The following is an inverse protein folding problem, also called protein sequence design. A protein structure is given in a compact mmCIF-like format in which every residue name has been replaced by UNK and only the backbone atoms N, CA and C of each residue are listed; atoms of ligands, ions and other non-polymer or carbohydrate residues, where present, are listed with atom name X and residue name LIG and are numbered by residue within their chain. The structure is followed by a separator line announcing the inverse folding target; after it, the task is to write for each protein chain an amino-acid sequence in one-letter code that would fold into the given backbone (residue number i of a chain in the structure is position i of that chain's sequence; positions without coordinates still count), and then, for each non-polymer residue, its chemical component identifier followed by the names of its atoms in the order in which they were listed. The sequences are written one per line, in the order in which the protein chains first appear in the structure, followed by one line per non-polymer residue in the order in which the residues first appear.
data_IF_094820631954
#
_entry.id   IF_094820631954
#
_cell.length_a   1.000
_cell.length_b   1.000
_cell.length_c   1.000
_cell.angle_alpha   90.00
_cell.angle_beta   90.00
_cell.angle_gamma   90.00
#
_symmetry.space_group_name_H-M   'P 1'
#
loop_
_entity.id
_entity.type
_entity.pdbx_description
1 polymer ?
#
# COMPACT_ATOMS: atom_id res chain seq x y z
N UNK A 1 21.29 7.42 -5.78
CA UNK A 1 19.94 8.46 -6.40
C UNK A 1 19.12 7.05 -6.23
N UNK A 2 18.00 7.19 -5.63
CA UNK A 2 16.69 5.90 -6.80
C UNK A 2 16.20 6.90 -7.91
N UNK A 3 16.60 6.53 -8.82
CA UNK A 3 15.61 7.07 -10.01
C UNK A 3 14.26 7.32 -9.94
N UNK A 4 13.95 8.80 -10.20
CA UNK A 4 12.34 9.15 -10.03
C UNK A 4 11.82 8.78 -11.32
N UNK A 5 11.73 7.38 -11.33
CA UNK A 5 10.98 6.73 -12.38
C UNK A 5 9.45 6.86 -12.23
N UNK A 6 8.46 7.33 -12.93
CA UNK A 6 7.36 7.45 -12.23
C UNK A 6 6.67 6.28 -12.64
N UNK A 7 7.13 4.93 -12.35
CA UNK A 7 6.84 3.63 -12.54
C UNK A 7 6.72 3.31 -10.65
N UNK A 8 7.47 4.00 -10.11
CA UNK A 8 7.07 3.02 -8.17
C UNK A 8 5.65 3.84 -8.12
N UNK A 9 5.11 2.56 -7.49
CA UNK A 9 3.84 2.81 -6.31
C UNK A 9 3.73 2.26 -5.22
N UNK A 10 3.06 2.87 -4.35
CA UNK A 10 3.26 2.33 -3.10
C UNK A 10 1.00 2.06 -2.59
N UNK A 11 1.54 1.67 -1.82
CA UNK A 11 -0.19 0.62 -1.02
C UNK A 11 -0.26 1.46 -0.06
N UNK A 12 -1.35 2.07 -0.14
CA UNK A 12 -1.97 3.34 0.91
C UNK A 12 -3.61 2.09 1.16
N UNK A 13 -3.81 2.39 2.58
CA UNK A 13 -4.64 1.82 3.31
C UNK A 13 -5.20 2.90 3.97
N UNK A 14 -7.08 3.22 3.93
CA UNK A 14 -7.79 4.06 4.13
C UNK A 14 -8.26 3.47 5.68
N UNK A 15 -8.31 3.64 6.51
CA UNK A 15 -9.21 3.22 8.09
C UNK A 15 -10.16 4.35 7.68
N UNK A 16 -11.04 3.34 7.77
CA UNK A 16 -12.87 4.21 7.88
C UNK A 16 -13.71 4.56 8.88
N UNK A 17 -13.11 3.77 10.09
CA UNK A 17 -13.61 2.96 11.24
C UNK A 17 -14.81 4.45 11.91
N UNK A 18 -14.09 5.72 12.00
CA UNK A 18 -14.58 6.72 12.74
C UNK A 18 -15.34 8.04 11.22
N UNK A 19 -15.10 7.53 10.01
CA UNK A 19 -15.78 8.12 9.39
C UNK A 19 -17.22 8.42 9.49
N UNK A 20 -17.48 9.96 9.12
CA UNK A 20 -18.92 9.88 9.35
C UNK A 20 -20.14 10.27 8.03
N UNK A 21 -19.24 10.27 7.29
CA UNK A 21 -19.59 10.25 5.56
C UNK A 21 -18.93 9.98 4.62
N UNK A 22 -19.67 9.11 3.47
CA UNK A 22 -18.26 8.52 2.73
C UNK A 22 -17.70 9.15 2.05
N UNK A 23 -17.56 10.95 2.01
CA UNK A 23 -17.19 11.82 1.46
C UNK A 23 -16.08 12.28 1.90
N UNK A 24 -16.18 12.07 3.51
CA UNK A 24 -14.57 12.23 4.43
C UNK A 24 -13.58 11.05 4.18
N UNK A 25 -12.24 11.58 3.82
CA UNK A 25 -11.35 10.70 4.35
C UNK A 25 -10.93 9.72 4.95
N UNK A 26 -11.01 8.24 5.34
CA UNK A 26 -10.50 8.17 6.68
C UNK A 26 -8.89 8.12 7.01
N UNK A 27 -8.53 7.53 8.16
CA UNK A 27 -6.91 7.84 8.32
C UNK A 27 -6.54 6.77 7.34
N UNK A 28 -5.50 7.89 6.46
CA UNK A 28 -4.37 7.03 5.62
C UNK A 28 -3.32 6.72 6.50
N UNK A 29 -2.71 4.88 5.65
CA UNK A 29 -1.44 5.08 6.19
C UNK A 29 -0.94 4.10 4.87
N UNK A 30 0.84 4.22 4.52
CA UNK A 30 1.42 3.44 3.63
C UNK A 30 1.91 2.19 3.95
N UNK A 31 2.20 0.97 3.33
CA UNK A 31 2.22 0.02 3.11
C UNK A 31 4.02 0.29 3.72
N UNK A 32 4.94 -0.32 4.86
CA UNK A 32 6.43 -0.39 5.14
C UNK A 32 6.85 -1.47 4.64
N UNK A 33 5.88 -2.58 5.06
CA UNK A 33 6.73 -3.96 4.67
C UNK A 33 5.52 -4.92 5.38
N UNK A 34 6.48 -6.11 5.79
CA UNK A 34 5.72 -7.66 6.33
C UNK A 34 6.09 -8.04 7.86
N UNK A 35 6.15 -7.99 8.66
CA UNK A 35 6.35 -8.83 9.79
C UNK A 35 6.90 -10.28 9.97
N UNK A 36 7.32 -10.86 10.86
CA UNK A 36 7.46 -12.32 10.39
C UNK A 36 6.79 -12.90 10.81
N UNK A 37 5.29 -12.68 10.96
CA UNK A 37 4.29 -12.91 11.22
C UNK A 37 3.06 -12.89 10.28
N UNK A 38 3.96 -12.61 9.35
CA UNK A 38 2.94 -12.47 7.63
C UNK A 38 2.05 -10.82 7.77
N UNK A 39 1.61 -9.95 9.04
CA UNK A 39 0.61 -9.08 9.21
C UNK A 39 1.59 -7.62 8.11
N UNK A 40 0.70 -7.12 7.83
CA UNK A 40 1.08 -5.70 6.68
C UNK A 40 1.71 -4.49 7.82
N UNK A 41 2.76 -4.09 7.89
CA UNK A 41 3.56 -2.86 8.71
C UNK A 41 2.58 -1.51 7.75
N UNK A 42 2.49 -0.53 8.49
CA UNK A 42 2.14 0.35 7.99
C UNK A 42 2.74 1.69 9.01
N UNK A 43 2.50 2.62 8.24
CA UNK A 43 3.65 3.83 8.64
C UNK A 43 2.61 5.27 8.11
N UNK A 44 3.03 6.55 8.51
CA UNK A 44 2.16 7.43 8.33
C UNK A 44 2.30 7.88 6.68
N UNK A 45 1.34 8.80 6.08
CA UNK A 45 1.33 8.61 4.54
C UNK A 45 2.22 10.27 4.44
N UNK A 46 3.34 10.43 5.15
CA UNK A 46 3.57 11.87 5.38
C UNK A 46 5.15 11.56 4.48
N UNK A 47 5.24 12.98 3.76
CA UNK A 47 7.24 12.88 2.99
C UNK A 47 8.26 12.65 4.37
N UNK A 48 8.13 12.81 5.53
CA UNK A 48 9.44 12.31 6.08
C UNK A 48 9.36 10.38 6.47
N UNK A 49 8.18 9.89 6.10
CA UNK A 49 8.19 8.61 5.85
C UNK A 49 8.69 7.83 4.70
N UNK A 50 9.08 8.68 3.68
CA UNK A 50 8.97 8.12 2.31
C UNK A 50 9.89 6.76 1.93
N UNK A 51 11.07 7.15 2.69
CA UNK A 51 11.86 6.15 2.27
C UNK A 51 11.92 4.90 3.71
N UNK A 52 10.92 4.75 4.27
CA UNK A 52 10.44 3.52 4.56
C UNK A 52 8.81 3.24 3.73
N UNK A 53 8.82 3.57 2.99
CA UNK A 53 7.47 3.12 1.96
C UNK A 53 8.07 2.22 1.17
N UNK A 54 7.30 1.01 1.18
CA UNK A 54 7.21 -0.76 0.18
C UNK A 54 6.79 0.46 -1.13
N UNK A 55 8.16 0.48 -1.95
CA UNK A 55 7.72 0.58 -3.44
C UNK A 55 7.72 -0.62 -4.53
N UNK A 56 7.00 -0.10 -5.25
CA UNK A 56 6.92 -1.31 -6.31
C UNK A 56 6.93 -0.36 -7.56
N UNK A 57 8.06 -1.28 -8.41
CA UNK A 57 8.03 -1.24 -9.99
C UNK A 57 6.60 -1.82 -10.73
N UNK A 58 6.07 -1.41 -11.58
CA UNK A 58 5.03 -1.93 -12.72
C UNK A 58 5.82 -2.84 -13.76
N UNK A 59 7.69 -2.17 -14.22
CA UNK A 59 7.84 -3.31 -14.66
C UNK A 59 8.21 -4.64 -14.37
N UNK A 60 8.29 -5.15 -12.97
CA UNK A 60 8.91 -6.13 -12.08
C UNK A 60 8.04 -6.92 -12.51
N UNK A 61 6.51 -6.82 -12.47
CA UNK A 61 5.75 -7.81 -12.29
C UNK A 61 4.82 -8.11 -11.08
N UNK A 62 5.86 -7.62 -10.23
CA UNK A 62 5.61 -8.10 -8.97
C UNK A 62 3.93 -7.22 -8.30
N UNK A 63 4.06 -6.23 -8.95
CA UNK A 63 2.49 -5.45 -8.31
C UNK A 63 1.20 -5.95 -9.01
N UNK A 64 1.88 -6.79 -10.57
CA UNK A 64 0.74 -6.84 -11.11
C UNK A 64 0.31 -8.37 -10.62
N UNK A 65 1.09 -9.02 -10.23
CA UNK A 65 1.19 -10.48 -9.73
C UNK A 65 0.79 -10.33 -8.21
N UNK A 66 0.69 -9.28 -7.06
CA UNK A 66 -0.10 -8.99 -6.32
C UNK A 66 -1.39 -8.70 -6.27
N UNK A 67 -1.82 -7.88 -7.11
CA UNK A 67 -2.95 -7.77 -7.87
C UNK A 67 -3.94 -9.10 -8.10
N UNK A 68 -2.93 -9.85 -9.24
CA UNK A 68 -4.24 -10.64 -9.44
C UNK A 68 -4.28 -11.89 -8.30
N UNK A 69 -3.36 -12.09 -7.40
CA UNK A 69 -3.42 -13.17 -6.62
C UNK A 69 -4.84 -12.40 -5.34
N UNK A 70 -4.78 -11.16 -4.96
CA UNK A 70 -5.52 -10.39 -4.06
C UNK A 70 -7.04 -10.50 -4.84
N UNK A 71 -7.29 -9.95 -6.15
CA UNK A 71 -7.85 -10.35 -6.26
C UNK A 71 -9.29 -11.27 -6.60
N UNK A 72 -7.99 -12.35 -6.97
CA UNK A 72 -8.62 -14.10 -6.54
C UNK A 72 -8.86 -14.41 -5.37
N UNK A 73 -8.16 -13.94 -4.33
CA UNK A 73 -8.50 -14.51 -2.85
C UNK A 73 -10.06 -13.77 -2.43
N UNK A 74 -10.12 -12.52 -3.00
CA UNK A 74 -11.14 -11.83 -2.53
C UNK A 74 -12.45 -12.12 -3.05
N UNK A 75 -12.05 -12.92 -4.54
CA UNK A 75 -13.84 -13.06 -5.08
C UNK A 75 -13.96 -14.59 -5.14
N UNK A 76 -12.88 -15.11 -4.42
CA UNK A 76 -12.99 -16.65 -4.42
C UNK A 76 -12.40 -16.84 -2.90
N UNK A 77 -13.20 -16.74 -1.58
CA UNK A 77 -12.61 -16.80 -0.44
C UNK A 77 -12.23 -18.05 0.07
#
# INVERSE_FOLDING_TARGET
MESNSNDNYVLVLEDRTEVKNEQEAGKLSVISGIDDKGNLKTTEAIAANQAAFLKFNNKDGLLKNFMSNFLRQFNEP
#
